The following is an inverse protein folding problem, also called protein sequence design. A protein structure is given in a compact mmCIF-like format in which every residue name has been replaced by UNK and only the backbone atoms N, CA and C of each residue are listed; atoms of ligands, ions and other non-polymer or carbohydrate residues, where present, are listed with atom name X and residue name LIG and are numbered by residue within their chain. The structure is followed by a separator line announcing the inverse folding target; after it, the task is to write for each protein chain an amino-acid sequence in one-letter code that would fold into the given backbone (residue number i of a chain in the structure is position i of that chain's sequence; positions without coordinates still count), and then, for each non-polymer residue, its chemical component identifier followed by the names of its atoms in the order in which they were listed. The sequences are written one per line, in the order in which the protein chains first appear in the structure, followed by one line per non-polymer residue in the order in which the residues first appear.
data_IF_859554961057
#
_entry.id   IF_859554961057
#
_cell.length_a   1.000
_cell.length_b   1.000
_cell.length_c   1.000
_cell.angle_alpha   90.00
_cell.angle_beta   90.00
_cell.angle_gamma   90.00
#
_symmetry.space_group_name_H-M   'P 1'
#
loop_
_entity.id
_entity.type
_entity.pdbx_description
1 polymer ?
#
# COMPACT_ATOMS: atom_id res chain seq x y z
N UNK A 1 3.41 23.66 -18.44
CA UNK A 1 2.66 22.82 -17.50
C UNK A 1 2.72 21.82 -17.72
N UNK A 2 3.25 20.74 -16.83
CA UNK A 2 3.21 19.53 -16.96
C UNK A 2 2.09 18.41 -16.11
N UNK A 3 1.63 17.17 -15.98
CA UNK A 3 0.50 16.37 -15.92
C UNK A 3 1.25 15.39 -15.56
N UNK A 4 1.23 14.30 -14.45
CA UNK A 4 1.64 13.21 -14.28
C UNK A 4 0.26 12.40 -13.65
N UNK A 5 0.09 11.66 -14.68
CA UNK A 5 -0.82 10.28 -14.25
C UNK A 5 0.32 9.19 -13.97
N UNK A 6 -0.65 8.71 -12.50
CA UNK A 6 0.48 7.63 -12.17
C UNK A 6 -0.75 6.64 -12.22
N UNK A 7 -0.37 5.04 -13.14
CA UNK A 7 -0.83 3.70 -12.71
C UNK A 7 -2.61 4.07 -13.42
N UNK A 8 -2.50 4.36 -14.90
CA UNK A 8 -3.36 4.42 -14.99
C UNK A 8 -4.70 3.25 -15.19
N UNK A 9 -3.89 2.42 -15.03
CA UNK A 9 -5.01 0.93 -14.96
C UNK A 9 -5.35 0.49 -13.74
N UNK A 10 -4.98 1.33 -12.80
CA UNK A 10 -5.62 1.23 -11.44
C UNK A 10 -6.98 1.60 -11.05
N UNK A 11 -7.62 2.32 -12.18
CA UNK A 11 -8.99 3.08 -11.86
C UNK A 11 -10.22 1.45 -12.10
N UNK A 12 -11.02 2.14 -11.08
CA UNK A 12 -12.16 1.06 -10.94
C UNK A 12 -12.83 0.01 -11.76
N UNK A 13 -13.06 0.78 -13.32
CA UNK A 13 -13.75 -0.05 -13.99
C UNK A 13 -12.43 0.63 -15.69
N UNK A 14 -11.98 -0.90 -15.85
CA UNK A 14 -10.98 -1.27 -17.10
C UNK A 14 -11.37 0.09 -18.09
N UNK A 15 -12.53 0.22 -18.67
CA UNK A 15 -13.46 1.27 -19.58
C UNK A 15 -12.86 2.40 -19.14
N UNK A 16 -12.74 2.99 -18.19
CA UNK A 16 -12.82 4.51 -17.48
C UNK A 16 -11.49 4.52 -17.77
N UNK A 17 -9.99 4.30 -17.35
CA UNK A 17 -8.56 4.10 -17.85
C UNK A 17 -8.51 4.37 -19.49
N UNK A 18 -9.60 3.48 -20.46
CA UNK A 18 -9.34 3.63 -21.53
C UNK A 18 -10.35 4.68 -22.39
N UNK A 19 -11.30 5.39 -21.65
CA UNK A 19 -11.96 6.69 -21.96
C UNK A 19 -10.91 7.93 -21.57
N UNK A 20 -10.21 7.82 -20.44
CA UNK A 20 -9.06 8.98 -19.86
C UNK A 20 -7.97 9.00 -21.30
N UNK A 21 -7.42 7.96 -21.80
CA UNK A 21 -6.60 7.74 -22.74
C UNK A 21 -6.74 8.11 -23.78
N UNK A 22 -7.89 7.43 -24.43
CA UNK A 22 -8.48 7.91 -25.20
C UNK A 22 -8.74 9.94 -25.99
N UNK A 23 -9.12 10.18 -24.20
CA UNK A 23 -9.15 11.55 -24.26
C UNK A 23 -7.98 12.19 -24.28
N UNK A 24 -7.10 12.02 -23.69
CA UNK A 24 -5.50 12.26 -24.02
C UNK A 24 -5.18 12.36 -24.88
N UNK A 25 -5.31 11.21 -26.00
CA UNK A 25 -4.88 11.27 -27.26
C UNK A 25 -5.35 12.14 -28.31
N UNK A 26 -6.10 12.16 -28.07
CA UNK A 26 -7.59 13.35 -28.97
C UNK A 26 -6.95 14.66 -28.44
N UNK A 27 -7.05 14.91 -27.69
CA UNK A 27 -7.36 16.25 -26.83
C UNK A 27 -5.93 17.17 -26.70
N UNK A 28 -4.53 16.00 -26.29
CA UNK A 28 -3.04 16.48 -25.43
C UNK A 28 -2.62 17.83 -26.16
N UNK A 29 -2.61 17.59 -27.30
CA UNK A 29 -1.53 18.51 -28.47
C UNK A 29 -1.92 19.61 -28.84
N UNK A 30 -3.09 19.98 -28.31
CA UNK A 30 -4.29 21.03 -28.30
C UNK A 30 -3.85 21.74 -27.18
N UNK A 31 -3.39 21.78 -26.08
CA UNK A 31 -3.47 21.86 -25.04
C UNK A 31 -2.07 22.89 -24.85
N UNK A 32 -2.09 23.27 -23.89
CA UNK A 32 -0.57 24.10 -23.56
C UNK A 32 0.42 23.42 -22.35
N UNK A 33 -0.28 22.16 -22.35
CA UNK A 33 -0.07 21.19 -21.07
C UNK A 33 0.84 19.57 -21.64
N UNK A 34 2.08 19.16 -21.35
CA UNK A 34 2.12 17.51 -21.54
C UNK A 34 2.07 17.07 -20.29
N UNK A 35 1.77 16.06 -20.96
CA UNK A 35 1.09 14.88 -20.12
C UNK A 35 2.42 13.78 -19.85
N UNK A 36 2.78 13.45 -18.82
CA UNK A 36 3.03 11.85 -18.63
C UNK A 36 2.03 10.74 -17.80
N UNK A 37 1.47 9.81 -18.54
CA UNK A 37 1.20 8.94 -17.93
C UNK A 37 1.52 7.52 -18.05
N UNK A 38 2.03 6.88 -16.96
CA UNK A 38 2.05 5.53 -16.86
C UNK A 38 1.47 4.75 -16.62
N UNK A 39 1.17 3.47 -16.73
CA UNK A 39 0.21 2.06 -16.65
C UNK A 39 0.90 0.89 -17.08
N UNK A 40 0.51 0.03 -16.28
CA UNK A 40 0.62 -1.53 -16.91
C UNK A 40 0.15 -1.70 -18.16
N UNK A 41 1.16 -2.82 -19.21
CA UNK A 41 0.58 -2.73 -20.56
C UNK A 41 -0.13 -4.34 -20.52
N UNK A 42 -1.30 -3.99 -20.48
CA UNK A 42 -2.71 -4.41 -20.00
C UNK A 42 -3.09 -4.57 -21.88
N UNK A 43 -3.66 -5.81 -22.27
CA UNK A 43 -4.18 -6.10 -23.69
C UNK A 43 -4.69 -4.48 -24.03
N UNK A 44 -5.64 -3.82 -23.07
CA UNK A 44 -6.51 -2.96 -23.82
C UNK A 44 -6.23 -1.48 -23.58
N UNK A 45 -5.36 -1.00 -23.00
CA UNK A 45 -4.58 0.09 -22.93
C UNK A 45 -3.48 -0.01 -23.90
N UNK A 46 -2.73 -1.36 -23.84
CA UNK A 46 -1.99 -1.75 -25.25
C UNK A 46 -1.67 -1.25 -26.47
N UNK A 47 -3.37 -1.68 -26.87
CA UNK A 47 -4.27 -1.85 -28.20
C UNK A 47 -4.79 0.12 -28.16
N UNK A 48 -5.12 0.84 -27.54
CA UNK A 48 -5.43 2.26 -27.40
C UNK A 48 -4.31 2.69 -27.79
N UNK A 49 -2.95 2.48 -27.22
CA UNK A 49 -1.88 3.01 -27.31
C UNK A 49 -0.93 2.68 -28.78
N UNK A 50 -1.57 1.79 -29.71
CA UNK A 50 -0.98 1.11 -30.86
C UNK A 50 -0.53 2.11 -32.08
N UNK A 51 -0.90 3.35 -31.57
CA UNK A 51 -0.61 4.11 -33.13
C UNK A 51 0.26 5.32 -32.69
N UNK A 52 0.58 5.60 -31.66
CA UNK A 52 1.33 6.53 -30.50
C UNK A 52 2.82 6.22 -30.78
N UNK A 53 3.81 7.30 -31.60
CA UNK A 53 5.04 7.08 -31.33
C UNK A 53 6.06 7.53 -29.88
N UNK A 54 5.17 8.49 -29.04
CA UNK A 54 5.57 8.63 -27.75
C UNK A 54 5.43 7.67 -26.97
N UNK A 55 5.40 5.96 -27.09
CA UNK A 55 4.80 5.07 -26.03
C UNK A 55 6.79 4.72 -25.96
N UNK A 56 6.71 4.58 -24.64
CA UNK A 56 8.01 3.62 -24.10
C UNK A 56 6.99 2.61 -23.25
N UNK A 57 7.66 0.69 -23.46
CA UNK A 57 7.43 0.26 -22.89
C UNK A 57 8.37 -0.83 -21.99
N UNK A 58 8.54 -0.37 -20.77
CA UNK A 58 9.05 -0.66 -19.87
C UNK A 58 9.38 -2.53 -19.85
N UNK A 59 8.81 -3.18 -19.64
CA UNK A 59 9.28 -4.64 -20.30
C UNK A 59 10.09 -5.23 -21.32
N UNK A 60 10.04 -4.52 -22.20
CA UNK A 60 11.14 -4.15 -23.61
C UNK A 60 12.20 -4.02 -23.37
N UNK A 61 12.60 -3.77 -22.42
CA UNK A 61 14.32 -3.00 -21.77
C UNK A 61 14.66 -4.93 -22.02
N UNK A 62 15.89 -4.57 -22.09
CA UNK A 62 17.15 -5.50 -22.54
C UNK A 62 17.00 -6.08 -20.77
N UNK A 63 16.46 -7.34 -20.19
CA UNK A 63 16.63 -8.20 -19.06
C UNK A 63 17.95 -7.80 -18.32
N UNK A 64 19.09 -8.02 -19.22
CA UNK A 64 20.58 -7.70 -18.53
C UNK A 64 21.26 -6.16 -18.03
N UNK A 65 19.84 -5.27 -18.70
CA UNK A 65 19.98 -3.86 -18.07
C UNK A 65 19.28 -3.80 -16.97
N UNK A 66 18.07 -4.55 -16.56
CA UNK A 66 17.28 -4.48 -15.34
C UNK A 66 18.50 -4.97 -14.57
N UNK A 67 18.14 -6.08 -14.86
CA UNK A 67 19.72 -6.63 -14.02
C UNK A 67 20.85 -6.11 -13.49
N UNK A 68 21.41 -5.40 -14.49
CA UNK A 68 22.54 -4.88 -13.50
C UNK A 68 22.43 -3.25 -13.02
N UNK A 69 20.86 -2.87 -13.57
CA UNK A 69 20.40 -1.42 -12.41
C UNK A 69 20.03 -2.28 -11.11
N UNK A 70 19.55 -3.19 -10.79
CA UNK A 70 19.10 -3.99 -9.61
C UNK A 70 20.91 -4.37 -9.07
N UNK A 71 21.60 -4.75 -9.73
CA UNK A 71 22.84 -5.15 -9.40
C UNK A 71 23.48 -3.64 -8.53
N UNK A 72 23.43 -2.93 -9.01
CA UNK A 72 24.09 -1.64 -8.99
C UNK A 72 23.51 -0.83 -7.25
N UNK A 73 21.91 -0.90 -7.42
CA UNK A 73 20.93 -0.85 -6.61
C UNK A 73 21.54 -1.56 -4.97
N UNK A 74 21.86 -3.29 -5.29
CA UNK A 74 21.87 -3.73 -3.93
C UNK A 74 23.58 -3.21 -3.48
N UNK A 75 24.41 -3.04 -4.39
CA UNK A 75 25.97 -2.40 -3.95
C UNK A 75 26.01 -1.29 -3.19
N UNK A 76 24.92 -0.43 -4.21
CA UNK A 76 24.83 0.75 -3.22
C UNK A 76 23.83 1.20 -1.59
N UNK A 77 22.47 0.69 -2.08
CA UNK A 77 22.15 0.10 -0.49
C UNK A 77 22.63 -0.69 0.41
N UNK A 78 23.47 -1.58 0.53
CA UNK A 78 23.80 -2.53 1.35
C UNK A 78 25.46 -2.41 1.45
N UNK A 79 25.84 -1.28 0.96
CA UNK A 79 27.47 -0.97 1.03
C UNK A 79 28.02 -1.25 2.17
N UNK A 80 27.21 -0.91 3.07
CA UNK A 80 28.02 -0.79 5.10
C UNK A 80 27.77 -2.41 5.15
N UNK A 81 27.54 -4.00 4.51
CA UNK A 81 27.78 -4.78 4.92
C UNK A 81 28.88 -5.58 3.94
N UNK A 82 29.23 -4.78 3.30
CA UNK A 82 30.59 -5.57 2.25
C UNK A 82 30.44 -7.16 1.58
N UNK A 83 28.98 -7.15 1.15
CA UNK A 83 28.67 -8.51 0.56
C UNK A 83 29.36 -8.55 -0.79
N UNK A 84 29.76 -9.98 -0.79
CA UNK A 84 30.40 -10.82 -1.90
C UNK A 84 29.90 -10.84 -3.06
N UNK A 85 30.50 -10.79 -4.07
CA UNK A 85 29.77 -10.84 -5.76
C UNK A 85 29.27 -12.09 -5.81
N UNK A 86 29.44 -13.21 -4.90
CA UNK A 86 28.38 -14.33 -5.06
C UNK A 86 26.90 -13.81 -3.97
N UNK A 87 26.70 -13.53 -3.30
CA UNK A 87 25.85 -13.12 -2.52
C UNK A 87 24.89 -11.68 -3.48
N UNK A 88 25.53 -10.80 -4.20
CA UNK A 88 24.93 -10.02 -5.15
C UNK A 88 24.34 -10.75 -5.86
N UNK A 89 24.94 -11.52 -6.79
CA UNK A 89 24.22 -12.06 -8.08
C UNK A 89 22.89 -13.24 -7.67
N UNK A 90 23.26 -13.36 -6.44
CA UNK A 90 21.92 -14.08 -6.13
C UNK A 90 21.15 -13.41 -5.25
N UNK A 91 20.96 -12.34 -4.81
CA UNK A 91 20.14 -11.49 -4.86
C UNK A 91 19.59 -11.00 -6.11
N UNK A 92 20.22 -10.59 -7.13
CA UNK A 92 19.73 -10.36 -8.58
C UNK A 92 19.18 -11.03 -9.52
N UNK A 93 19.47 -12.64 -9.49
CA UNK A 93 18.98 -13.90 -9.77
C UNK A 93 17.66 -13.80 -9.13
N UNK A 94 17.35 -13.24 -7.39
CA UNK A 94 15.60 -13.73 -6.89
C UNK A 94 14.64 -12.57 -7.00
N UNK A 95 15.37 -11.24 -7.57
CA UNK A 95 15.02 -10.47 -7.98
C UNK A 95 14.36 -10.39 -9.22
N UNK A 96 14.84 -10.75 -9.94
CA UNK A 96 14.81 -11.30 -11.57
C UNK A 96 14.87 -10.00 -12.32
N UNK A 97 13.59 -9.59 -12.73
CA UNK A 97 13.18 -8.05 -13.10
C UNK A 97 11.98 -7.35 -12.60
N UNK A 98 11.74 -7.66 -11.36
CA UNK A 98 11.15 -6.88 -10.57
C UNK A 98 12.10 -6.15 -9.12
N UNK A 99 12.10 -4.80 -9.63
CA UNK A 99 12.84 -4.08 -9.12
C UNK A 99 11.86 -3.46 -7.44
N UNK A 100 10.51 -4.34 -7.32
CA UNK A 100 10.03 -4.23 -5.88
C UNK A 100 10.29 -5.48 -4.98
N UNK A 101 11.07 -6.73 -5.67
CA UNK A 101 11.97 -7.41 -4.78
C UNK A 101 12.95 -6.83 -4.35
N UNK A 102 13.65 -6.10 -5.22
CA UNK A 102 15.27 -5.57 -4.65
C UNK A 102 14.85 -4.93 -3.81
N UNK A 103 13.76 -3.51 -3.72
CA UNK A 103 13.79 -2.63 -2.92
C UNK A 103 13.64 -3.03 -1.54
N UNK A 104 12.27 -4.04 -1.69
CA UNK A 104 11.81 -4.45 -0.64
C UNK A 104 12.56 -5.48 0.12
N UNK A 105 13.49 -6.37 0.25
CA UNK A 105 15.03 -6.83 0.53
C UNK A 105 15.84 -5.70 0.54
N UNK A 106 15.88 -4.91 0.13
CA UNK A 106 17.09 -3.99 0.85
C UNK A 106 16.38 -3.27 2.03
N UNK A 107 15.05 -3.05 2.34
CA UNK A 107 14.80 -2.61 3.40
C UNK A 107 14.27 -3.71 4.40
N UNK A 108 14.31 -5.05 4.00
CA UNK A 108 13.98 -6.08 5.25
C UNK A 108 15.30 -6.18 5.53
N UNK A 109 16.84 -6.09 4.79
CA UNK A 109 17.82 -6.58 5.88
C UNK A 109 18.41 -4.80 6.32
N UNK A 110 17.50 -3.76 5.93
CA UNK A 110 18.72 -2.80 6.27
C UNK A 110 17.80 -2.64 7.50
N UNK A 111 18.60 -1.68 8.61
CA UNK A 111 18.15 -1.41 9.81
C UNK A 111 17.77 0.26 10.05
N UNK A 112 16.61 0.27 9.87
CA UNK A 112 15.90 1.70 10.40
C UNK A 112 16.17 1.55 11.76
N UNK A 113 16.49 0.75 12.60
CA UNK A 113 17.20 1.29 13.69
C UNK A 113 17.96 -0.34 14.49
N UNK A 114 19.53 0.36 14.94
CA UNK A 114 20.39 -0.60 14.92
C UNK A 114 20.14 -1.82 15.89
N UNK A 115 18.91 -2.46 15.51
CA UNK A 115 18.55 -3.46 16.35
C UNK A 115 17.81 -4.76 15.88
N UNK A 116 18.40 -4.63 14.50
CA UNK A 116 17.85 -5.91 13.29
C UNK A 116 19.55 -6.71 12.93
N UNK A 117 19.62 -8.21 13.16
CA UNK A 117 20.47 -8.50 12.64
C UNK A 117 20.36 -8.50 11.12
N UNK A 118 21.01 -7.91 10.21
CA UNK A 118 21.15 -7.58 9.24
C UNK A 118 21.54 -9.10 8.08
N UNK A 119 22.68 -9.44 8.84
CA UNK A 119 23.35 -10.91 8.38
C UNK A 119 22.10 -12.09 8.40
N UNK A 120 22.11 -12.54 9.69
CA UNK A 120 20.85 -12.96 9.95
C UNK A 120 19.41 -13.04 7.88
N UNK A 121 19.03 -11.44 8.34
CA UNK A 121 17.89 -11.25 7.31
C UNK A 121 18.67 -11.55 5.97
N UNK A 122 19.71 -11.26 6.03
CA UNK A 122 20.74 -11.52 4.27
C UNK A 122 20.57 -12.87 4.49
N UNK A 123 20.51 -14.01 4.73
CA UNK A 123 21.06 -15.61 5.03
C UNK A 123 19.34 -16.07 4.64
N UNK A 124 18.32 -15.57 5.10
CA UNK A 124 16.51 -15.45 4.85
C UNK A 124 16.91 -15.27 3.51
N UNK A 125 16.72 -13.94 3.31
CA UNK A 125 16.91 -13.90 1.36
C UNK A 125 17.18 -14.54 1.03
N UNK A 126 18.61 -15.15 0.88
CA UNK A 126 19.29 -16.20 0.47
C UNK A 126 19.06 -17.24 0.27
N UNK A 127 18.20 -17.65 1.79
CA UNK A 127 18.21 -19.23 1.59
C UNK A 127 16.53 -19.30 1.49
N UNK A 128 15.58 -18.48 1.42
CA UNK A 128 14.13 -18.35 0.86
C UNK A 128 14.49 -19.46 -0.46
N UNK A 129 13.83 -20.88 -0.16
CA UNK A 129 14.51 -22.04 -0.90
C UNK A 129 12.95 -22.48 -1.65
N UNK A 130 12.49 -21.53 -2.67
CA UNK A 130 11.32 -22.40 -3.62
C UNK A 130 11.41 -23.66 -4.41
N UNK A 131 10.66 -24.56 -5.04
CA UNK A 131 10.90 -25.59 -5.82
C UNK A 131 11.43 -24.78 -7.39
N UNK A 132 11.94 -25.78 -7.85
CA UNK A 132 12.88 -24.87 -8.69
C UNK A 132 11.35 -24.51 -10.16
N UNK A 133 10.64 -24.45 -10.18
CA UNK A 133 9.89 -23.80 -10.56
C UNK A 133 9.59 -22.29 -10.83
N UNK A 134 9.89 -21.20 -10.67
CA UNK A 134 9.98 -19.92 -10.64
C UNK A 134 9.44 -19.30 -11.55
N UNK A 135 7.95 -18.94 -10.91
CA UNK A 135 7.17 -17.62 -11.63
C UNK A 135 7.67 -16.73 -10.85
N UNK A 136 7.36 -15.24 -10.92
CA UNK A 136 8.35 -14.10 -10.40
C UNK A 136 7.21 -13.96 -9.55
N UNK A 137 5.85 -14.06 -9.51
CA UNK A 137 5.14 -14.16 -8.59
C UNK A 137 5.12 -14.78 -7.07
N UNK A 138 6.14 -16.22 -6.93
CA UNK A 138 6.56 -16.96 -6.17
C UNK A 138 7.80 -16.10 -5.55
N UNK A 139 8.71 -15.76 -5.84
CA UNK A 139 9.79 -15.25 -5.31
C UNK A 139 9.43 -14.03 -4.59
N UNK A 140 8.44 -13.02 -4.97
CA UNK A 140 8.25 -11.82 -4.04
C UNK A 140 7.10 -12.26 -3.06
N UNK A 141 6.17 -13.39 -3.02
CA UNK A 141 5.45 -13.87 -2.17
C UNK A 141 6.52 -14.53 -0.91
N UNK A 142 7.62 -15.43 -1.58
CA UNK A 142 8.16 -15.64 -0.43
C UNK A 142 9.11 -14.76 0.45
N UNK A 143 9.52 -13.56 -0.44
CA UNK A 143 10.20 -12.72 0.60
C UNK A 143 8.82 -12.06 1.62
N UNK A 144 7.60 -11.82 0.94
CA UNK A 144 6.70 -11.62 2.42
C UNK A 144 6.50 -12.26 2.96
N UNK A 145 6.89 -14.01 2.46
CA UNK A 145 6.21 -14.95 3.98
C UNK A 145 7.38 -15.08 4.81
N UNK A 146 8.77 -14.46 4.34
CA UNK A 146 9.65 -14.32 5.28
C UNK A 146 9.64 -13.16 5.85
N UNK A 147 9.24 -12.21 5.52
CA UNK A 147 9.10 -11.07 6.36
C UNK A 147 7.82 -10.98 7.26
N UNK A 148 6.65 -11.06 6.97
CA UNK A 148 5.32 -11.57 8.33
C UNK A 148 5.82 -12.69 9.09
N UNK A 149 6.67 -13.92 8.63
CA UNK A 149 7.38 -14.77 9.90
C UNK A 149 8.13 -14.14 10.67
N UNK A 150 9.13 -13.35 10.08
CA UNK A 150 10.21 -12.82 11.13
C UNK A 150 8.91 -11.71 12.12
N UNK A 151 7.58 -11.39 11.92
CA UNK A 151 7.38 -9.87 12.42
C UNK A 151 6.03 -10.78 13.29
N UNK A 152 5.90 -11.89 12.75
CA UNK A 152 4.77 -12.85 13.69
C UNK A 152 4.61 -13.62 14.93
N UNK A 153 5.88 -14.84 13.92
CA UNK A 153 6.23 -15.35 14.41
C UNK A 153 7.34 -15.86 15.66
N UNK A 154 7.63 -14.59 16.06
CA UNK A 154 8.65 -14.74 17.32
C UNK A 154 7.60 -15.44 18.64
N UNK A 155 8.56 -16.38 19.02
CA UNK A 155 8.09 -16.97 19.99
C UNK A 155 8.14 -16.27 21.41
N UNK A 156 8.57 -15.01 21.53
CA UNK A 156 8.11 -14.01 22.55
C UNK A 156 7.16 -13.01 22.71
N UNK A 157 6.69 -13.01 21.66
CA UNK A 157 5.25 -12.26 21.39
C UNK A 157 4.04 -13.31 21.52
N UNK A 158 3.56 -12.28 22.58
CA UNK A 158 2.27 -12.48 23.25
C UNK A 158 1.11 -13.03 22.17
N UNK A 159 -0.49 -13.14 22.57
CA UNK A 159 -1.27 -13.72 21.57
C UNK A 159 -2.35 -11.96 21.02
N UNK A 160 -2.31 -11.01 22.25
CA UNK A 160 -2.73 -10.23 22.44
C UNK A 160 -1.80 -8.66 21.60
N UNK A 161 -0.48 -9.12 21.34
CA UNK A 161 0.24 -8.47 20.51
C UNK A 161 0.59 -8.52 19.15
N UNK A 162 0.49 -10.00 19.04
CA UNK A 162 -0.11 -10.76 17.50
C UNK A 162 -1.20 -10.05 16.88
N UNK A 163 -2.35 -10.46 18.07
CA UNK A 163 -3.97 -9.69 17.33
C UNK A 163 -3.94 -8.20 16.89
N UNK A 164 -2.66 -7.69 17.70
CA UNK A 164 -2.96 -6.08 17.59
C UNK A 164 -2.17 -5.71 16.51
N UNK A 165 -1.18 -6.65 16.33
CA UNK A 165 -0.08 -6.45 14.90
C UNK A 165 -1.15 -6.58 13.91
N UNK A 166 -1.75 -8.21 13.80
CA UNK A 166 -2.91 -8.05 12.90
C UNK A 166 -4.20 -7.17 12.31
N UNK A 167 -4.83 -6.45 13.87
CA UNK A 167 -5.62 -5.74 13.51
C UNK A 167 -4.92 -4.27 12.85
N UNK A 168 -4.12 -3.79 13.53
CA UNK A 168 -3.30 -2.66 12.43
C UNK A 168 -2.69 -2.87 10.62
N UNK A 169 -2.43 -4.00 11.07
CA UNK A 169 -2.28 -4.69 9.18
C UNK A 169 -3.50 -4.49 8.58
N UNK A 170 -4.34 -5.41 8.92
CA UNK A 170 -5.31 -5.59 8.29
C UNK A 170 -6.10 -4.00 8.10
N UNK A 171 -6.38 -3.49 9.13
CA UNK A 171 -6.99 -1.95 8.62
C UNK A 171 -6.18 -1.13 7.60
N UNK A 172 -4.65 -0.93 7.42
CA UNK A 172 -3.92 -0.86 6.72
C UNK A 172 -4.35 -0.77 5.35
N UNK A 173 -4.25 -2.83 5.21
CA UNK A 173 -4.55 -3.20 3.97
C UNK A 173 -6.00 -3.03 3.75
N UNK A 174 -7.24 -2.85 4.27
CA UNK A 174 -8.30 -2.92 3.81
C UNK A 174 -9.19 -1.23 3.49
N UNK A 175 -8.12 -0.06 4.25
CA UNK A 175 -8.45 1.10 4.16
C UNK A 175 -8.85 1.45 2.82
N UNK A 176 -9.66 2.33 3.17
CA UNK A 176 -10.02 3.28 1.05
C UNK A 176 -8.90 4.71 1.13
N UNK A 177 -8.45 4.76 2.41
CA UNK A 177 -7.49 6.04 2.06
C UNK A 177 -6.35 5.60 3.46
N UNK A 178 -4.91 6.11 3.45
CA UNK A 178 -4.03 5.95 4.28
C UNK A 178 -4.92 7.44 5.30
N UNK A 179 -4.51 6.16 6.51
CA UNK A 179 -4.36 7.00 7.67
C UNK A 179 -3.35 7.38 8.44
N UNK A 180 -3.41 8.32 9.55
CA UNK A 180 -2.14 8.72 9.91
C UNK A 180 -1.94 8.06 11.25
N UNK A 181 -0.42 7.50 12.26
CA UNK A 181 -0.66 6.71 13.25
C UNK A 181 -1.79 7.32 13.89
N UNK A 182 -1.96 8.73 14.09
CA UNK A 182 -2.90 9.10 15.54
C UNK A 182 -4.54 8.59 14.77
N UNK A 183 -4.74 8.94 13.70
CA UNK A 183 -5.92 9.02 13.68
C UNK A 183 -6.16 7.05 13.12
N UNK A 184 -5.58 6.15 13.06
CA UNK A 184 -5.31 4.97 13.35
C UNK A 184 -5.63 4.17 14.56
N UNK A 185 -4.81 5.10 15.43
CA UNK A 185 -4.54 4.82 16.64
C UNK A 185 -6.34 5.12 17.31
N UNK A 186 -6.39 6.46 17.25
CA UNK A 186 -8.20 6.64 17.40
C UNK A 186 -9.03 5.94 16.95
N UNK A 187 -9.07 5.55 15.24
CA UNK A 187 -10.15 4.38 14.63
C UNK A 187 -10.41 3.17 15.51
N UNK A 188 -8.84 2.74 15.77
CA UNK A 188 -8.98 1.18 16.27
C UNK A 188 -8.79 1.17 18.04
N UNK A 189 -8.92 2.63 18.44
CA UNK A 189 -9.25 2.39 20.01
C UNK A 189 -8.03 2.11 20.72
N UNK A 190 -6.27 2.31 20.22
CA UNK A 190 -5.08 1.86 20.45
C UNK A 190 -4.47 3.37 20.84
N UNK A 191 -3.33 3.18 21.86
CA UNK A 191 -2.26 4.19 22.18
C UNK A 191 -1.43 4.01 20.27
N UNK A 192 -1.08 5.74 20.15
CA UNK A 192 0.07 5.84 19.45
C UNK A 192 1.08 5.30 19.68
N UNK A 193 1.77 4.55 20.33
CA UNK A 193 2.77 3.46 20.78
C UNK A 193 2.34 2.27 20.28
N UNK A 194 1.27 1.98 20.50
CA UNK A 194 1.17 0.67 20.09
C UNK A 194 1.00 0.43 18.44
N UNK A 195 0.65 1.63 17.90
CA UNK A 195 0.12 1.42 16.60
C UNK A 195 1.87 1.47 16.11
N UNK A 196 2.55 2.16 16.69
CA UNK A 196 4.58 2.60 16.15
C UNK A 196 4.83 1.05 16.57
N UNK A 197 4.66 0.42 17.36
CA UNK A 197 4.99 -0.72 17.42
C UNK A 197 4.75 -1.59 17.14
N UNK A 198 3.57 -2.05 16.64
CA UNK A 198 3.14 -2.91 15.75
C UNK A 198 3.19 -2.46 13.94
N UNK A 199 3.26 -1.41 13.54
CA UNK A 199 3.98 -1.34 12.11
C UNK A 199 5.42 -1.18 12.00
N UNK A 200 6.26 -1.46 13.10
CA UNK A 200 7.75 -0.64 12.94
C UNK A 200 8.64 -2.69 12.38
N UNK A 201 7.82 -3.52 12.85
CA UNK A 201 8.13 -4.60 12.46
C UNK A 201 8.14 -5.47 10.64
N UNK A 202 6.95 -4.23 10.32
CA UNK A 202 6.33 -4.22 8.80
C UNK A 202 6.90 -3.30 7.82
N UNK A 203 7.93 -2.63 8.67
CA UNK A 203 8.37 -1.73 7.67
C UNK A 203 8.75 -1.98 6.44
N UNK A 204 9.59 -3.08 6.10
CA UNK A 204 9.52 -3.54 4.61
C UNK A 204 9.00 -3.88 3.49
N UNK A 205 7.42 -3.58 4.22
CA UNK A 205 5.84 -3.65 3.48
C UNK A 205 5.21 -2.45 3.59
N UNK A 206 5.25 -2.10 4.78
CA UNK A 206 4.60 -0.60 5.25
C UNK A 206 5.66 0.28 4.94
N UNK A 207 4.76 1.93 4.71
CA UNK A 207 5.38 2.87 4.51
C UNK A 207 4.74 4.03 5.69
N UNK A 208 5.61 4.91 6.49
CA UNK A 208 5.09 5.81 7.18
C UNK A 208 5.77 7.11 6.60
N UNK A 209 4.93 8.33 6.21
CA UNK A 209 5.40 9.28 5.47
C UNK A 209 6.09 10.16 6.70
N UNK A 210 7.22 10.70 6.48
CA UNK A 210 7.78 11.77 7.45
C UNK A 210 7.04 12.74 7.42
N UNK A 211 6.79 13.72 6.77
CA UNK A 211 5.46 14.98 6.63
C UNK A 211 4.59 14.69 8.08
N UNK A 212 3.48 13.77 7.62
CA UNK A 212 3.05 13.45 7.94
C UNK A 212 2.35 12.22 8.91
N UNK A 213 3.24 11.12 8.78
CA UNK A 213 2.78 10.01 9.58
C UNK A 213 1.73 9.44 8.96
N UNK A 214 1.72 9.47 7.18
CA UNK A 214 0.16 8.76 6.92
C UNK A 214 0.86 7.05 6.25
N UNK A 215 0.36 6.20 7.09
CA UNK A 215 0.29 4.68 6.84
C UNK A 215 -0.09 4.02 6.09
N UNK A 216 1.00 3.37 4.95
CA UNK A 216 0.39 2.80 3.31
C UNK A 216 1.06 1.82 3.44
N UNK A 217 1.05 0.75 2.13
CA UNK A 217 1.59 -0.36 1.65
C UNK A 217 2.79 0.08 0.73
N UNK A 218 3.67 0.14 0.15
CA UNK A 218 4.95 -0.07 -0.44
C UNK A 218 4.70 -0.16 -1.84
N UNK A 219 3.71 -1.08 -1.90
CA UNK A 219 3.34 -1.65 -3.20
C UNK A 219 1.65 -2.70 -3.42
N UNK A 220 1.35 -2.13 -4.17
CA UNK A 220 -0.03 -2.96 -4.49
C UNK A 220 0.24 -4.76 -4.07
N UNK A 221 1.33 -4.91 -4.96
CA UNK A 221 1.28 -6.77 -4.66
C UNK A 221 1.43 -7.54 -3.39
N UNK A 222 1.51 -6.48 -2.20
CA UNK A 222 1.92 -6.96 -1.00
C UNK A 222 0.48 -6.45 -0.67
N UNK A 223 -0.63 -5.77 -0.87
CA UNK A 223 -2.26 -6.10 -0.88
C UNK A 223 -2.76 -7.47 -1.48
N UNK A 224 -2.43 -7.37 -2.31
CA UNK A 224 -3.13 -8.46 -3.45
C UNK A 224 -2.21 -9.96 -2.59
N UNK A 225 -1.26 -10.15 -2.36
CA UNK A 225 -0.70 -10.84 -1.40
C UNK A 225 -1.35 -11.58 -0.26
N UNK A 226 -1.51 -10.23 0.86
CA UNK A 226 -2.31 -10.29 2.03
C UNK A 226 -3.90 -10.92 1.98
N UNK A 227 -4.45 -10.43 0.81
CA UNK A 227 -5.75 -10.69 0.89
C UNK A 227 -6.10 -12.48 0.10
N UNK A 228 -5.09 -12.78 -0.67
CA UNK A 228 -5.16 -13.91 -1.57
C UNK A 228 -4.85 -15.22 -0.67
N UNK A 229 -5.55 -16.33 -0.01
CA UNK A 229 -5.31 -16.59 0.97
C UNK A 229 -4.92 -18.08 0.50
N UNK A 230 -4.42 -18.99 -0.76
CA UNK A 230 -3.78 -19.45 -1.29
C UNK A 230 -2.02 -19.11 -1.42
N UNK A 231 -2.22 -17.48 -0.98
CA UNK A 231 -0.40 -17.21 -1.53
C UNK A 231 -0.11 -17.03 -0.10
N UNK A 232 -0.90 -16.12 0.82
CA UNK A 232 -0.38 -16.12 2.23
C UNK A 232 -0.85 -16.50 3.35
N UNK A 233 -1.51 -17.60 3.61
CA UNK A 233 -1.78 -18.86 4.21
C UNK A 233 -2.10 -18.68 5.50
N UNK A 234 -1.27 -18.65 6.79
CA UNK A 234 -2.09 -18.38 7.69
C UNK A 234 -2.14 -16.97 8.19
N UNK A 235 -1.17 -15.59 7.18
CA UNK A 235 -1.11 -14.42 7.47
C UNK A 235 -2.47 -13.68 6.24
N UNK A 236 -3.07 -14.48 5.80
CA UNK A 236 -4.31 -13.96 4.91
C UNK A 236 -5.14 -13.25 5.88
N UNK A 237 -5.27 -11.92 5.58
CA UNK A 237 -6.62 -10.66 5.54
C UNK A 237 -8.07 -11.64 4.75
N UNK A 238 -8.48 -11.98 5.97
CA UNK A 238 -10.71 -12.38 4.81
C UNK A 238 -11.22 -10.91 4.77
N UNK A 239 -10.98 -10.43 3.38
CA UNK A 239 -11.70 -9.10 3.22
C UNK A 239 -12.66 -8.52 3.81
N UNK A 240 -13.36 -9.46 3.56
CA UNK A 240 -14.99 -9.48 3.95
C UNK A 240 -15.41 -9.38 5.26
N UNK A 241 -14.76 -10.01 5.96
CA UNK A 241 -14.82 -10.16 7.24
C UNK A 241 -14.42 -8.69 8.11
N UNK A 242 -12.91 -8.31 7.32
CA UNK A 242 -12.45 -7.08 7.76
C UNK A 242 -13.49 -6.00 6.96
N UNK A 243 -13.88 -5.62 5.82
CA UNK A 243 -14.75 -4.61 5.71
C UNK A 243 -16.07 -4.46 6.98
N UNK A 244 -16.62 -5.71 7.37
CA UNK A 244 -17.71 -5.38 8.26
C UNK A 244 -17.23 -5.57 9.40
N UNK A 245 -15.73 -5.63 10.00
CA UNK A 245 -15.28 -4.74 11.33
C UNK A 245 -15.07 -3.40 11.06
N UNK A 246 -14.31 -2.97 9.64
CA UNK A 246 -14.26 -1.22 9.33
C UNK A 246 -15.54 -0.76 9.34
N UNK A 247 -16.54 -1.25 8.73
CA UNK A 247 -17.53 -1.03 8.91
C UNK A 247 -18.50 -0.63 10.35
N UNK A 248 -17.89 -1.17 11.42
CA UNK A 248 -18.81 -1.48 12.95
C UNK A 248 -17.58 -0.42 13.46
N UNK A 249 -16.90 -0.13 13.20
CA UNK A 249 -15.74 0.90 13.56
C UNK A 249 -16.14 2.39 13.25
N UNK A 250 -16.23 2.21 11.79
CA UNK A 250 -17.04 3.43 11.24
C UNK A 250 -18.36 3.98 11.93
N UNK A 251 -19.00 3.24 12.46
CA UNK A 251 -19.94 3.63 13.15
C UNK A 251 -20.23 3.37 14.32
N UNK A 252 -19.30 3.02 15.11
CA UNK A 252 -18.43 3.59 16.67
C UNK A 252 -18.39 4.73 16.70
N UNK A 253 -16.82 5.46 15.53
CA UNK A 253 -16.48 6.43 16.10
C UNK A 253 -17.19 7.90 15.39
N UNK A 254 -18.43 7.41 14.63
CA UNK A 254 -19.39 8.54 14.37
C UNK A 254 -19.97 8.24 15.23
N UNK A 255 -21.05 7.44 15.97
CA UNK A 255 -21.41 7.62 17.29
C UNK A 255 -21.02 7.93 18.79
N UNK A 256 -19.73 7.93 18.67
CA UNK A 256 -19.22 8.25 19.64
C UNK A 256 -18.64 10.27 19.94
N UNK A 257 -19.03 10.33 18.34
CA UNK A 257 -18.97 12.39 17.85
C UNK A 257 -20.09 12.66 18.49
N UNK A 258 -19.71 13.45 18.96
CA UNK A 258 -20.83 14.43 20.10
C UNK A 258 -21.19 15.38 18.79
N UNK A 259 -22.80 15.17 18.66
CA UNK A 259 -23.74 15.74 17.62
C UNK A 259 -24.16 17.53 18.01
N UNK A 260 -23.71 18.24 16.73
CA UNK A 260 -23.43 19.70 17.42
C UNK A 260 -24.16 20.02 16.01
N UNK A 261 -25.01 21.03 16.02
CA UNK A 261 -25.17 21.87 14.65
C UNK A 261 -24.08 22.89 14.73
N UNK A 262 -23.46 22.82 13.48
CA UNK A 262 -22.57 23.61 12.82
C UNK A 262 -21.70 23.58 13.26
N UNK A 263 -20.87 22.45 12.87
CA UNK A 263 -19.44 21.78 13.27
C UNK A 263 -18.31 22.57 13.95
N UNK A 264 -17.94 23.02 12.85
CA UNK A 264 -17.08 24.07 12.71
C UNK A 264 -16.96 25.60 13.43
N UNK A 265 -18.55 26.20 13.86
CA UNK A 265 -18.89 27.06 14.56
C UNK A 265 -19.14 28.48 14.13
N UNK A 266 -19.16 28.20 12.62
CA UNK A 266 -18.76 29.71 11.71
C UNK A 266 -20.16 30.59 12.31
N UNK A 267 -20.04 31.77 11.96
CA UNK A 267 -20.49 32.71 12.06
C UNK A 267 -21.77 33.02 11.89
N UNK A 268 -21.79 32.59 10.28
CA UNK A 268 -22.50 32.40 8.96
C UNK A 268 -22.86 31.92 8.17
N UNK A 269 -23.29 31.11 7.29
CA UNK A 269 -23.06 30.80 5.81
C UNK A 269 -23.62 31.41 4.93
N UNK A 270 -23.54 32.35 4.61
CA UNK A 270 -23.17 33.51 3.95
C UNK A 270 -22.25 33.73 3.05
N UNK A 271 -20.91 33.96 3.98
CA UNK A 271 -19.68 33.85 3.64
C UNK A 271 -19.17 32.79 3.52
N UNK A 272 -18.57 33.41 1.99
CA UNK A 272 -17.73 32.27 1.32
C UNK A 272 -16.32 31.93 2.33
N UNK A 273 -16.23 30.31 2.38
CA UNK A 273 -14.63 30.09 3.28
C UNK A 273 -14.01 30.73 3.09
N UNK A 274 -13.09 31.22 2.32
CA UNK A 274 -12.30 32.07 1.74
C UNK A 274 -12.01 33.35 2.88
N UNK A 275 -13.32 33.81 3.34
CA UNK A 275 -13.29 34.93 4.06
C UNK A 275 -13.55 34.61 5.64
N UNK A 276 -14.00 33.17 6.11
CA UNK A 276 -13.96 32.90 6.92
C UNK A 276 -12.46 32.31 7.57
N UNK A 277 -12.42 33.21 8.97
CA UNK A 277 -10.96 33.24 9.23
C UNK A 277 -10.44 31.90 9.76
N UNK A 278 -8.98 31.44 9.43
CA UNK A 278 -8.55 30.39 9.90
C UNK A 278 -9.70 29.00 9.71
N UNK A 279 -10.55 29.47 8.39
CA UNK A 279 -11.16 27.69 8.32
C UNK A 279 -10.54 26.23 8.20
N UNK A 280 -9.11 26.62 7.86
CA UNK A 280 -9.13 25.72 7.57
C UNK A 280 -8.34 24.85 9.00
N UNK A 281 -8.07 25.49 9.96
CA UNK A 281 -7.72 25.37 10.92
C UNK A 281 -8.93 24.46 12.01
N UNK A 282 -10.07 25.35 12.34
CA UNK A 282 -11.05 24.97 12.41
C UNK A 282 -11.95 23.60 12.36
N UNK A 283 -11.69 23.19 10.29
CA UNK A 283 -12.14 22.05 9.88
C UNK A 283 -11.28 21.08 10.98
N UNK A 284 -9.93 21.39 10.75
CA UNK A 284 -9.02 20.35 11.10
C UNK A 284 -9.16 20.04 12.28
N UNK A 285 -9.59 20.87 13.24
CA UNK A 285 -9.56 20.62 14.62
C UNK A 285 -11.39 20.02 15.07
N UNK A 286 -12.22 20.02 14.31
CA UNK A 286 -13.61 20.14 14.37
C UNK A 286 -14.18 18.54 13.93
N UNK A 287 -13.39 18.12 12.82
CA UNK A 287 -13.25 17.14 11.96
C UNK A 287 -11.95 16.42 11.83
N UNK A 288 -11.36 15.95 12.39
CA UNK A 288 -10.36 14.76 13.10
C UNK A 288 -10.54 13.85 11.30
N UNK A 289 -9.21 13.48 11.11
CA UNK A 289 -9.25 12.76 9.99
C UNK A 289 -10.00 11.16 10.00
N UNK A 290 -9.71 10.46 11.48
CA UNK A 290 -10.53 9.30 11.70
C UNK A 290 -11.80 9.27 11.88
N UNK A 291 -12.86 10.46 11.67
CA UNK A 291 -13.96 10.80 11.81
C UNK A 291 -14.75 11.11 10.10
N UNK A 292 -13.88 11.90 9.27
CA UNK A 292 -13.79 12.17 8.35
C UNK A 292 -13.57 10.82 7.42
N UNK A 293 -13.01 10.46 7.67
CA UNK A 293 -12.46 8.48 6.69
C UNK A 293 -14.10 7.90 7.21
N UNK A 294 -14.65 7.80 8.59
CA UNK A 294 -15.81 7.06 8.83
C UNK A 294 -16.74 7.70 8.51
N UNK A 295 -16.95 8.91 8.11
CA UNK A 295 -18.14 9.04 7.30
C UNK A 295 -18.21 9.17 6.12
N UNK A 296 -17.16 9.27 5.48
CA UNK A 296 -17.18 9.19 4.04
C UNK A 296 -16.89 7.47 3.69
N UNK A 297 -16.37 6.85 4.42
CA UNK A 297 -15.89 5.17 3.92
C UNK A 297 -17.14 3.85 4.67
N UNK A 298 -18.00 4.35 5.56
CA UNK A 298 -18.50 3.04 6.14
C UNK A 298 -19.48 2.41 5.20
N UNK A 299 -20.06 3.46 4.40
CA UNK A 299 -20.90 2.38 3.24
C UNK A 299 -20.27 1.76 2.31
N UNK A 300 -19.34 2.17 1.73
CA UNK A 300 -18.52 1.22 1.06
C UNK A 300 -17.44 -0.18 1.86
N UNK A 301 -17.38 -0.04 3.42
CA UNK A 301 -16.86 -0.90 3.93
C UNK A 301 -18.21 -2.36 4.44
N UNK A 302 -19.31 -1.70 4.69
CA UNK A 302 -20.20 -2.10 4.23
C UNK A 302 -20.90 -3.15 3.50
N UNK A 303 -20.94 -2.43 2.03
CA UNK A 303 -20.95 -3.26 1.07
C UNK A 303 -20.05 -4.21 0.45
N UNK A 304 -18.66 -4.23 0.86
CA UNK A 304 -17.68 -4.61 0.38
C UNK A 304 -17.40 -5.94 1.51
N UNK A 305 -18.03 -5.57 3.07
CA UNK A 305 -17.99 -6.72 4.00
C UNK A 305 -19.68 -7.41 3.59
N UNK A 306 -20.32 -7.33 2.41
CA UNK A 306 -21.47 -8.42 2.55
C UNK A 306 -20.60 -9.64 2.12
N UNK A 307 -20.94 -10.91 2.39
CA UNK A 307 -20.56 -12.43 1.84
C UNK A 307 -21.34 -12.24 0.55
N UNK A 308 -20.52 -12.58 -0.89
CA UNK A 308 -20.96 -13.09 -1.88
C UNK A 308 -22.29 -14.09 -1.76
N UNK A 309 -21.70 -14.77 -0.73
CA UNK A 309 -22.63 -16.51 -0.63
C UNK A 309 -23.18 -16.51 -0.13
N UNK A 310 -23.91 -15.82 1.03
CA UNK A 310 -24.91 -15.30 1.84
C UNK A 310 -26.21 -14.71 1.27
N UNK A 311 -26.37 -14.32 -0.18
CA UNK A 311 -27.61 -14.63 -0.65
C UNK A 311 -27.89 -15.87 -2.04
N UNK A 312 -27.21 -16.89 -1.72
CA UNK A 312 -27.04 -17.84 -2.59
C UNK A 312 -27.83 -19.07 -2.42
N UNK A 313 -28.71 -19.11 -0.64
CA UNK A 313 -29.22 -20.11 0.31
C UNK A 313 -31.13 -19.76 0.18
N UNK A 314 -31.29 -18.40 -0.24
CA UNK A 314 -32.80 -18.27 -0.44
C UNK A 314 -33.12 -18.42 -1.57
N UNK A 315 -32.88 -19.31 -2.98
CA UNK A 315 -33.56 -19.76 -3.97
C UNK A 315 -34.24 -20.20 -4.38
#
# INVERSE_FOLDING_TARGET
MLIVIDALDECDEPENAIQVLEMLITYASDLPTKFFVSSRSEPQIRRAMAGLNSRMVLHELDDKVVKEDTRVYFRTELAYMSLSEQQISAMVERAGVLFIYAATAVRYIGARKNSVDAKKRLDIVLGVSGPTVSTKDKEIDSLYNAILASAFDDPDLEFWERDRMNNVLHTVICAQEPLTISALARFLEMDESEVRVAVDPLWSVLHVSEDNELIGTLHASFVDYILDSERSKKYTCDASIRHGQLARLCFNRIRKNKSQFNICNLESSYFPDKLVPNIEERVKQAIPLELSYACMYWAVHLELGKDPNAYSEEL
#
